data_IF_144782863703
#
_entry.id   IF_144782863703
#
_cell.length_a   1.000
_cell.length_b   1.000
_cell.length_c   1.000
_cell.angle_alpha   90.00
_cell.angle_beta   90.00
_cell.angle_gamma   90.00
#
_symmetry.space_group_name_H-M   'P 1'
#
loop_
_entity.id
_entity.type
_entity.pdbx_description
1 polymer ?
#
# COMPACT_ATOMS: atom_id res chain seq x y z
N UNK A 1 -0.05 -24.66 -46.64
CA UNK A 1 -1.07 -23.72 -45.82
C UNK A 1 -0.76 -23.94 -44.71
N UNK A 2 -0.16 -23.07 -43.86
CA UNK A 2 0.18 -22.61 -42.68
C UNK A 2 -0.66 -21.67 -42.03
N UNK A 3 -1.52 -21.94 -41.10
CA UNK A 3 -2.54 -21.28 -40.67
C UNK A 3 -2.40 -19.83 -39.95
N UNK A 4 -2.09 -19.11 -40.04
CA UNK A 4 -1.88 -18.05 -39.49
C UNK A 4 -2.44 -17.40 -37.77
N UNK A 5 -2.25 -17.94 -37.10
CA UNK A 5 -2.73 -17.97 -35.50
C UNK A 5 -2.79 -16.50 -34.84
N UNK A 6 -4.17 -16.09 -35.55
CA UNK A 6 -4.02 -14.48 -34.89
C UNK A 6 -4.16 -14.79 -33.42
N UNK A 7 -3.01 -14.30 -33.07
CA UNK A 7 -2.77 -14.06 -31.77
C UNK A 7 -3.59 -12.91 -30.94
N UNK A 8 -4.64 -12.96 -30.54
CA UNK A 8 -5.89 -12.67 -30.12
C UNK A 8 -5.28 -11.65 -28.69
N UNK A 9 -4.57 -10.75 -29.25
CA UNK A 9 -4.39 -10.10 -27.44
C UNK A 9 -5.48 -10.00 -27.00
N UNK A 10 -5.62 -10.85 -25.80
CA UNK A 10 -6.87 -10.91 -24.97
C UNK A 10 -6.81 -9.30 -24.24
N UNK A 11 -7.72 -8.62 -24.35
CA UNK A 11 -8.30 -7.47 -23.56
C UNK A 11 -8.26 -8.05 -22.32
N UNK A 12 -7.18 -7.70 -21.32
CA UNK A 12 -7.69 -7.85 -20.44
C UNK A 12 -8.10 -6.28 -19.97
N UNK A 13 -9.64 -6.96 -19.39
CA UNK A 13 -10.34 -5.90 -18.85
C UNK A 13 -9.89 -5.37 -17.83
N UNK A 14 -9.88 -3.63 -18.02
CA UNK A 14 -9.32 -3.40 -17.01
C UNK A 14 -10.26 -3.22 -15.70
N UNK A 15 -9.65 -3.81 -14.32
CA UNK A 15 -10.59 -3.86 -13.29
C UNK A 15 -10.79 -2.58 -12.78
N UNK A 16 -12.04 -1.61 -12.33
CA UNK A 16 -12.58 -1.04 -12.13
C UNK A 16 -11.61 -0.22 -11.14
N UNK A 17 -11.56 1.26 -11.41
CA UNK A 17 -10.64 1.76 -9.92
C UNK A 17 -10.72 1.79 -8.59
N UNK A 18 -12.18 1.38 -8.50
CA UNK A 18 -12.58 1.54 -7.05
C UNK A 18 -12.65 -0.24 -6.26
N UNK A 19 -12.79 -1.22 -7.29
CA UNK A 19 -12.88 -2.08 -7.21
C UNK A 19 -11.21 -2.79 -6.82
N UNK A 20 -10.02 -2.37 -7.80
CA UNK A 20 -8.70 -1.88 -8.05
C UNK A 20 -8.68 -1.53 -6.33
N UNK A 21 -9.00 -0.25 -6.18
CA UNK A 21 -8.57 0.55 -4.91
C UNK A 21 -8.94 -0.41 -3.37
N UNK A 22 -10.34 -0.95 -3.03
CA UNK A 22 -10.45 -2.05 -2.35
C UNK A 22 -9.92 -2.81 -2.30
N UNK A 23 -9.23 -4.05 -3.55
CA UNK A 23 -8.33 -4.95 -3.71
C UNK A 23 -6.81 -4.49 -2.81
N UNK A 24 -6.31 -3.58 -3.43
CA UNK A 24 -5.43 -3.19 -2.86
C UNK A 24 -5.34 -2.72 -1.18
N UNK A 25 -6.95 -2.22 -0.43
CA UNK A 25 -6.26 -1.83 1.06
C UNK A 25 -6.72 -3.28 1.44
N UNK A 26 -7.86 -4.29 0.93
CA UNK A 26 -7.12 -5.61 1.45
C UNK A 26 -6.53 -6.61 1.29
N UNK A 27 -5.52 -6.36 0.40
CA UNK A 27 -4.35 -7.06 0.61
C UNK A 27 -3.19 -6.30 1.41
N UNK A 28 -2.78 -4.93 1.68
CA UNK A 28 -2.57 -4.02 2.36
C UNK A 28 -2.58 -5.02 3.99
N UNK A 29 -3.80 -5.00 4.40
CA UNK A 29 -4.19 -5.52 5.40
C UNK A 29 -3.90 -6.99 6.21
N UNK A 30 -3.22 -7.54 4.61
CA UNK A 30 -3.16 -9.26 4.64
C UNK A 30 -4.08 -10.04 4.08
N UNK A 31 -5.39 -9.96 3.62
CA UNK A 31 -6.09 -10.61 2.98
C UNK A 31 -5.83 -11.69 2.40
N UNK A 32 -6.00 -12.71 2.19
CA UNK A 32 -6.01 -13.92 0.93
C UNK A 32 -6.86 -13.34 -0.35
N UNK A 33 -6.36 -14.12 -1.69
CA UNK A 33 -6.71 -13.11 -2.73
C UNK A 33 -8.49 -13.64 -2.97
N UNK A 34 -8.65 -14.91 -2.27
CA UNK A 34 -10.03 -15.75 -1.98
C UNK A 34 -11.12 -14.93 -1.07
N UNK A 35 -10.67 -14.37 0.56
CA UNK A 35 -11.16 -13.48 1.03
C UNK A 35 -11.12 -12.12 0.85
N UNK A 36 -10.62 -11.61 -0.30
CA UNK A 36 -11.22 -10.04 -1.69
C UNK A 36 -11.91 -10.55 -2.04
N UNK A 37 -12.06 -11.46 -2.61
CA UNK A 37 -13.23 -11.53 -3.45
C UNK A 37 -14.56 -11.87 -3.02
N UNK A 38 -14.19 -12.68 -1.77
CA UNK A 38 -15.57 -12.61 -0.93
C UNK A 38 -15.79 -11.51 -0.16
N UNK A 39 -15.30 -10.48 0.19
CA UNK A 39 -14.93 -9.37 1.06
C UNK A 39 -16.02 -7.97 -0.34
N UNK A 40 -15.41 -7.88 -1.20
CA UNK A 40 -16.04 -7.21 -2.48
C UNK A 40 -17.21 -7.65 -3.14
N UNK A 41 -17.50 -9.25 -2.84
CA UNK A 41 -18.61 -9.44 -2.93
C UNK A 41 -20.20 -9.09 -2.29
N UNK A 42 -19.88 -8.96 -1.23
CA UNK A 42 -20.62 -8.57 -0.07
C UNK A 42 -20.33 -7.46 0.52
N UNK A 43 -19.51 -6.30 -0.01
CA UNK A 43 -19.38 -4.66 -0.23
C UNK A 43 -20.53 -4.72 -0.88
N UNK A 44 -20.25 -5.03 -2.53
CA UNK A 44 -21.48 -5.29 -3.45
C UNK A 44 -22.85 -5.49 -2.89
N UNK A 45 -23.10 -6.45 -2.46
CA UNK A 45 -24.14 -6.94 -1.83
C UNK A 45 -24.90 -5.67 -0.74
N UNK A 46 -24.06 -5.17 -0.31
CA UNK A 46 -24.54 -4.04 0.89
C UNK A 46 -24.28 -3.00 -0.08
N UNK A 47 -24.32 -2.24 -1.38
CA UNK A 47 -23.95 -1.25 -2.12
C UNK A 47 -23.34 0.01 -1.38
N UNK A 48 -22.09 -0.78 -0.82
CA UNK A 48 -21.21 0.06 -0.56
C UNK A 48 -20.07 0.05 -1.90
N UNK A 49 -20.16 -0.49 -2.70
CA UNK A 49 -19.42 -0.76 -4.36
C UNK A 49 -19.82 -0.72 -5.20
N UNK A 50 -19.73 -0.12 -6.08
CA UNK A 50 -20.68 0.13 -7.49
C UNK A 50 -20.89 -1.19 -8.25
N UNK A 51 -21.81 -1.71 -8.98
CA UNK A 51 -22.11 -2.67 -9.37
C UNK A 51 -21.02 -3.29 -11.15
N UNK A 52 -19.77 -3.36 -10.25
CA UNK A 52 -18.95 -3.75 -11.27
C UNK A 52 -18.27 -4.90 -11.17
N UNK A 53 -18.23 -5.85 -12.17
CA UNK A 53 -17.47 -6.60 -12.28
C UNK A 53 -16.32 -6.90 -11.51
N UNK A 54 -16.50 -7.93 -10.43
CA UNK A 54 -15.64 -8.60 -9.39
C UNK A 54 -14.36 -9.01 -9.99
N UNK A 55 -13.22 -9.23 -9.74
CA UNK A 55 -12.29 -9.81 -10.55
C UNK A 55 -12.82 -11.55 -10.08
N UNK A 56 -11.84 -11.99 -10.77
CA UNK A 56 -11.38 -13.73 -10.29
C UNK A 56 -10.31 -13.58 -9.23
N UNK A 57 -10.20 -14.86 -8.38
CA UNK A 57 -9.37 -15.12 -6.72
C UNK A 57 -7.69 -14.83 -8.34
N UNK A 58 -7.73 -15.71 -9.54
CA UNK A 58 -6.69 -15.58 -10.38
C UNK A 58 -6.37 -13.92 -10.08
N UNK A 59 -6.94 -13.35 -10.85
CA UNK A 59 -7.03 -11.49 -10.68
C UNK A 59 -6.37 -11.02 -9.77
N UNK A 60 -7.18 -11.20 -8.57
CA UNK A 60 -6.59 -10.68 -7.54
C UNK A 60 -5.21 -11.44 -6.57
N UNK A 61 -4.72 -12.67 -6.84
CA UNK A 61 -3.32 -13.29 -6.71
C UNK A 61 -2.39 -12.51 -7.87
N UNK A 62 -2.37 -12.22 -8.88
CA UNK A 62 -1.57 -11.81 -9.67
C UNK A 62 -1.17 -10.23 -9.22
N UNK A 63 -2.51 -9.55 -8.91
CA UNK A 63 -1.97 -8.30 -8.10
C UNK A 63 -1.50 -8.17 -6.90
N UNK A 64 -1.74 -9.55 -6.18
CA UNK A 64 -1.34 -9.27 -4.33
C UNK A 64 0.47 -10.01 -5.03
N UNK A 65 0.61 -10.55 -6.22
CA UNK A 65 2.21 -11.00 -6.63
C UNK A 65 2.85 -9.34 -6.93
N UNK A 66 2.08 -8.74 -7.82
CA UNK A 66 2.68 -7.62 -8.01
C UNK A 66 3.06 -6.98 -7.39
N UNK A 67 2.19 -6.46 -5.65
CA UNK A 67 2.30 -5.50 -4.76
C UNK A 67 3.24 -6.55 -3.99
N UNK A 68 3.64 -8.01 -4.00
CA UNK A 68 4.49 -8.36 -2.99
C UNK A 68 5.87 -8.74 -3.44
N UNK A 69 6.71 -8.07 -4.63
CA UNK A 69 7.57 -8.06 -5.21
C UNK A 69 8.08 -6.99 -4.35
N UNK A 70 8.35 -7.29 -3.95
CA UNK A 70 9.66 -6.61 -2.87
C UNK A 70 11.27 -7.47 -2.71
N UNK A 71 11.84 -7.37 -3.76
CA UNK A 71 13.26 -8.17 -4.04
C UNK A 71 13.85 -7.61 -2.87
N UNK A 72 14.13 -7.01 -1.95
CA UNK A 72 14.84 -6.97 -0.50
C UNK A 72 14.99 -7.70 0.42
N UNK A 73 14.04 -8.92 0.20
CA UNK A 73 14.03 -10.05 1.05
C UNK A 73 13.82 -10.02 2.28
N UNK A 74 13.95 -11.31 2.85
CA UNK A 74 12.74 -10.99 4.42
C UNK A 74 13.87 -10.33 5.38
N UNK A 75 13.67 -9.43 5.87
CA UNK A 75 14.92 -8.78 7.40
C UNK A 75 14.69 -9.49 8.71
N UNK A 76 15.84 -9.59 9.19
CA UNK A 76 16.33 -10.61 9.98
C UNK A 76 17.25 -9.27 11.26
N UNK A 77 17.46 -10.23 12.43
CA UNK A 77 17.95 -9.26 13.20
C UNK A 77 19.62 -9.10 12.96
N UNK A 78 20.04 -9.43 11.98
CA UNK A 78 21.57 -9.30 11.52
C UNK A 78 21.44 -7.66 10.35
N UNK A 79 20.17 -7.60 10.16
CA UNK A 79 20.02 -6.58 9.63
C UNK A 79 19.12 -5.50 10.15
N UNK A 80 19.53 -5.39 11.27
CA UNK A 80 18.95 -4.51 12.74
C UNK A 80 20.22 -3.30 12.54
N UNK A 81 19.70 -2.13 12.70
CA UNK A 81 20.37 -0.98 13.39
C UNK A 81 20.10 -0.91 15.00
N UNK A 82 20.79 -0.86 15.65
CA UNK A 82 20.66 -1.15 17.32
C UNK A 82 20.36 0.51 17.65
N UNK A 83 20.15 1.18 16.60
CA UNK A 83 19.34 2.41 17.32
C UNK A 83 17.85 2.66 16.91
N UNK A 84 17.49 1.78 16.00
CA UNK A 84 15.71 1.66 15.58
C UNK A 84 15.10 0.08 15.57
N UNK A 85 16.15 -0.77 15.82
CA UNK A 85 15.42 -2.39 16.40
C UNK A 85 14.68 -2.56 16.85
N UNK A 86 14.84 -1.89 18.18
CA UNK A 86 13.54 -1.83 19.26
C UNK A 86 11.96 -1.43 18.40
N UNK A 87 12.47 -0.41 18.00
CA UNK A 87 11.23 0.13 17.17
C UNK A 87 10.89 -0.32 15.88
N UNK A 88 11.85 -0.79 15.02
CA UNK A 88 10.97 -2.05 14.23
C UNK A 88 10.68 -3.68 14.97
N UNK A 89 10.77 -3.97 15.70
CA UNK A 89 10.43 -5.45 16.86
C UNK A 89 9.00 -4.72 17.50
N UNK A 90 8.42 -3.82 18.04
CA UNK A 90 7.59 -3.31 18.35
C UNK A 90 5.86 -3.45 17.38
N UNK A 91 6.92 -2.90 16.53
CA UNK A 91 6.10 -2.35 15.25
C UNK A 91 5.56 -3.94 14.28
N UNK A 92 6.32 -4.87 14.32
CA UNK A 92 5.95 -6.02 13.94
C UNK A 92 5.12 -7.04 14.77
N UNK A 93 5.34 -6.73 16.17
CA UNK A 93 4.70 -7.22 17.32
C UNK A 93 3.44 -6.56 17.15
N UNK A 94 2.54 -5.25 16.83
CA UNK A 94 1.70 -5.00 16.57
C UNK A 94 1.30 -5.50 15.07
N UNK A 95 1.69 -5.10 14.13
CA UNK A 95 1.62 -6.23 12.82
C UNK A 95 0.76 -7.71 13.09
N UNK A 96 1.22 -8.34 13.85
CA UNK A 96 1.18 -9.73 13.81
C UNK A 96 0.05 -9.97 15.00
N UNK A 97 -0.19 -9.20 15.56
CA UNK A 97 -1.33 -8.70 16.78
C UNK A 97 -2.51 -8.29 15.72
N UNK A 98 -2.43 -7.25 14.79
CA UNK A 98 -3.87 -6.35 14.28
C UNK A 98 -4.18 -7.43 12.85
N UNK A 99 -2.98 -8.41 12.63
CA UNK A 99 -3.14 -9.42 11.05
C UNK A 99 -3.48 -10.74 11.73
N UNK A 100 -3.36 -11.32 13.48
CA UNK A 100 -3.71 -12.61 13.36
C UNK A 100 -3.06 -13.64 13.49
N UNK A 101 -1.40 -12.80 12.76
CA UNK A 101 -0.60 -13.23 12.74
C UNK A 101 -0.29 -13.83 10.98
N UNK A 102 -1.61 -13.29 10.57
CA UNK A 102 -1.47 -13.44 8.61
C UNK A 102 0.44 -12.77 8.32
N UNK A 103 0.24 -11.84 9.11
CA UNK A 103 1.77 -10.98 8.50
C UNK A 103 2.71 -11.40 9.90
N UNK A 104 3.46 -12.03 9.75
CA UNK A 104 4.58 -12.80 10.68
C UNK A 104 6.15 -11.93 10.72
N UNK A 105 6.58 -11.61 9.57
CA UNK A 105 7.58 -10.82 9.06
C UNK A 105 8.00 -9.39 8.38
N UNK A 106 8.89 -8.31 8.17
CA UNK A 106 8.80 -7.70 7.50
C UNK A 106 10.12 -8.18 6.27
N UNK A 107 9.81 -6.95 5.31
CA UNK A 107 10.96 -7.24 4.16
C UNK A 107 12.33 -6.25 4.64
N UNK A 108 13.44 -6.23 4.32
CA UNK A 108 14.40 -4.94 4.62
C UNK A 108 14.02 -3.93 4.46
N UNK A 109 13.57 -3.26 3.39
CA UNK A 109 12.90 -2.13 2.46
C UNK A 109 11.95 -1.50 3.61
N UNK A 110 10.64 -2.59 4.10
CA UNK A 110 10.01 -2.06 5.00
C UNK A 110 10.71 -1.43 6.75
N UNK A 111 11.30 -2.78 7.15
CA UNK A 111 12.11 -2.56 8.25
C UNK A 111 13.19 -1.07 8.45
N UNK A 112 13.49 -0.91 6.93
CA UNK A 112 14.58 0.57 7.01
C UNK A 112 13.03 1.94 6.88
N UNK A 113 12.08 1.77 6.44
CA UNK A 113 11.22 2.79 6.20
C UNK A 113 10.46 3.32 7.21
N UNK A 114 10.63 2.09 8.39
CA UNK A 114 9.48 1.83 10.00
C UNK A 114 9.70 3.02 10.65
N UNK A 115 11.64 3.62 11.38
CA UNK A 115 11.94 4.60 11.60
C UNK A 115 11.76 5.80 11.15
N UNK A 116 11.44 6.08 10.03
CA UNK A 116 11.69 7.32 9.24
C UNK A 116 10.09 7.76 9.04
N UNK A 117 9.61 6.87 8.78
CA UNK A 117 7.79 7.09 8.87
C UNK A 117 7.12 7.45 10.42
N UNK A 118 7.61 6.38 10.92
CA UNK A 118 7.25 6.37 12.88
C UNK A 118 7.94 8.35 13.12
N UNK A 119 8.87 8.47 13.00
CA UNK A 119 9.81 9.78 13.18
C UNK A 119 9.12 11.00 12.42
N UNK A 120 8.70 11.15 11.13
CA UNK A 120 7.51 11.87 10.48
C UNK A 120 6.52 12.27 10.84
N UNK A 121 5.45 11.44 11.32
CA UNK A 121 4.44 11.27 12.06
C UNK A 121 4.17 11.19 13.23
N UNK A 122 5.57 11.56 14.26
CA UNK A 122 5.25 11.92 15.85
C UNK A 122 4.61 11.35 16.67
N UNK A 123 4.11 10.28 16.20
CA UNK A 123 3.53 9.36 17.31
C UNK A 123 1.98 9.36 17.31
N UNK A 124 1.45 9.95 15.62
CA UNK A 124 0.13 10.31 15.59
C UNK A 124 -0.33 9.00 15.11
N UNK A 125 0.34 8.34 14.58
CA UNK A 125 -0.14 7.06 13.70
C UNK A 125 0.24 6.01 15.28
N UNK A 126 -0.58 4.63 15.48
CA UNK A 126 -0.34 3.54 15.90
C UNK A 126 0.87 2.84 15.10
N UNK A 127 1.36 1.99 16.10
CA UNK A 127 2.80 0.83 14.92
C UNK A 127 2.08 0.41 14.49
N UNK A 128 0.90 0.15 13.84
CA UNK A 128 0.40 -0.99 13.35
C UNK A 128 0.08 -0.27 12.00
N UNK A 129 -0.75 1.00 12.17
CA UNK A 129 -0.45 1.76 10.93
C UNK A 129 0.67 2.87 10.55
N UNK A 130 1.57 2.70 11.32
CA UNK A 130 3.20 3.06 10.72
C UNK A 130 3.52 2.17 9.69
N UNK A 131 3.08 0.83 9.85
CA UNK A 131 3.15 -0.49 9.40
C UNK A 131 2.62 -0.43 7.91
N UNK A 132 1.45 0.36 7.84
CA UNK A 132 0.54 0.27 6.58
C UNK A 132 0.96 1.09 5.73
N UNK A 133 1.41 2.85 6.16
CA UNK A 133 2.36 3.75 5.45
C UNK A 133 3.43 3.51 4.48
N UNK A 134 4.28 2.66 5.75
CA UNK A 134 5.43 1.91 4.74
C UNK A 134 5.15 0.74 3.75
N UNK A 135 4.07 0.25 3.71
CA UNK A 135 3.36 -0.52 2.93
C UNK A 135 3.28 -0.09 1.38
N UNK A 136 2.33 0.89 2.03
CA UNK A 136 1.72 2.10 0.90
C UNK A 136 2.69 3.05 0.33
N UNK A 137 3.86 3.60 0.96
CA UNK A 137 4.77 4.05 0.51
C UNK A 137 6.00 3.14 -0.67
N UNK A 138 5.85 1.78 -0.10
CA UNK A 138 6.92 0.74 -1.23
C UNK A 138 5.52 0.45 -2.61
N UNK A 139 4.29 0.32 -2.26
CA UNK A 139 3.41 0.58 -3.58
C UNK A 139 3.58 1.64 -4.54
N UNK A 140 3.49 2.57 -3.91
CA UNK A 140 3.31 3.92 -4.68
C UNK A 140 4.81 4.25 -5.45
N UNK A 141 5.67 4.14 -4.67
CA UNK A 141 7.23 4.57 -5.33
C UNK A 141 7.29 3.89 -6.86
N UNK A 142 6.53 2.32 -6.46
CA UNK A 142 6.82 1.22 -8.00
C UNK A 142 5.84 1.45 -8.72
N UNK A 143 4.31 2.08 -8.49
CA UNK A 143 3.61 2.00 -9.56
C UNK A 143 3.74 3.80 -10.23
N UNK A 144 4.16 4.32 -9.87
CA UNK A 144 4.18 5.91 -10.61
C UNK A 144 2.83 6.61 -10.30
N UNK A 145 2.39 6.13 -9.44
CA UNK A 145 0.69 7.13 -9.29
C UNK A 145 0.83 7.84 -8.14
N UNK A 146 -0.62 8.81 -9.02
CA UNK A 146 -0.42 10.37 -8.07
C UNK A 146 -0.59 10.08 -7.06
N UNK A 147 0.57 10.64 -6.31
CA UNK A 147 0.49 10.53 -4.79
C UNK A 147 -0.78 10.68 -3.74
N UNK A 148 -1.93 11.87 -4.72
CA UNK A 148 -3.20 12.19 -4.38
C UNK A 148 -4.04 10.75 -4.50
N UNK A 149 -4.29 9.99 -5.29
CA UNK A 149 -5.11 8.59 -5.15
C UNK A 149 -4.96 7.85 -4.36
N UNK A 150 -3.61 7.43 -3.77
CA UNK A 150 -2.87 6.92 -3.27
C UNK A 150 -3.27 6.84 -1.13
N UNK A 151 -3.42 8.44 -1.41
CA UNK A 151 -3.52 8.87 0.14
C UNK A 151 -4.49 9.14 0.14
N UNK A 152 -5.55 9.21 -0.96
CA UNK A 152 -6.99 9.12 0.11
C UNK A 152 -7.28 7.54 0.04
N UNK A 153 -6.87 6.63 -0.70
CA UNK A 153 -7.39 5.01 -0.23
C UNK A 153 -6.64 4.44 0.89
N UNK A 154 -5.64 5.98 1.58
CA UNK A 154 -5.18 5.10 2.79
C UNK A 154 -5.65 5.92 4.14
N UNK A 155 -6.44 7.04 3.57
CA UNK A 155 -7.72 8.20 4.40
C UNK A 155 -8.64 7.11 4.05
N UNK A 156 -9.32 6.35 3.68
CA UNK A 156 -10.48 5.43 3.84
C UNK A 156 -10.05 4.14 4.36
N UNK A 157 -9.00 3.99 4.29
CA UNK A 157 -8.55 2.77 5.03
C UNK A 157 -8.61 3.05 6.64
N UNK A 158 -7.99 4.46 6.87
CA UNK A 158 -8.17 4.70 8.14
C UNK A 158 -9.18 4.98 9.03
N UNK A 159 -10.61 4.93 8.29
CA UNK A 159 -11.77 5.33 8.65
C UNK A 159 -12.45 7.00 9.00
N UNK A 160 -11.09 7.50 7.89
CA UNK A 160 -11.97 8.81 7.91
C UNK A 160 -11.43 9.88 8.83
N UNK A 161 -10.48 8.85 10.03
CA UNK A 161 -10.34 9.99 10.82
C UNK A 161 -8.60 10.77 10.52
N UNK A 162 -8.54 10.90 9.35
CA UNK A 162 -7.41 12.12 8.53
C UNK A 162 -8.54 13.06 8.17
N UNK A 163 -8.52 14.23 8.29
CA UNK A 163 -9.39 15.13 7.44
C UNK A 163 -9.34 15.25 6.31
N UNK A 164 -10.31 14.55 5.97
CA UNK A 164 -10.46 14.52 4.20
C UNK A 164 -11.67 15.53 3.83
N UNK A 165 -12.29 15.46 4.74
CA UNK A 165 -13.93 16.67 4.18
C UNK A 165 -13.62 17.81 3.39
N UNK A 166 -12.44 18.32 3.26
CA UNK A 166 -12.07 19.23 2.37
C UNK A 166 -11.24 18.75 1.00
N UNK A 167 -11.51 17.56 1.08
CA UNK A 167 -10.53 16.94 -0.68
C UNK A 167 -12.00 17.24 -1.93
N UNK A 168 -13.05 17.48 -1.77
CA UNK A 168 -13.63 17.22 -2.48
C UNK A 168 -14.41 18.69 -3.66
N UNK A 169 -13.63 19.77 -3.29
CA UNK A 169 -14.59 20.64 -4.33
C UNK A 169 -12.68 22.25 -4.29
N UNK A 170 -12.15 22.07 -4.04
CA UNK A 170 -10.96 22.77 -4.32
C UNK A 170 -10.58 23.48 -5.55
N UNK A 171 -10.11 24.43 -6.15
CA UNK A 171 -9.74 24.53 -7.46
C UNK A 171 -8.18 23.89 -6.91
N UNK A 172 -7.78 24.29 -8.17
CA UNK A 172 -6.60 23.69 -8.21
C UNK A 172 -4.68 24.77 -7.23
N UNK A 173 -4.77 24.65 -6.25
CA UNK A 173 -3.94 25.31 -5.41
C UNK A 173 -4.60 25.32 -3.98
N UNK A 174 -3.71 25.40 -3.32
CA UNK A 174 -4.22 25.47 -1.61
C UNK A 174 -4.76 23.97 -0.76
N UNK A 175 -4.36 23.42 -0.28
CA UNK A 175 -4.61 22.55 0.88
C UNK A 175 -3.97 23.07 2.26
N UNK A 176 -5.15 22.38 2.91
CA UNK A 176 -5.21 23.14 4.40
C UNK A 176 -5.74 22.01 5.55
N UNK A 177 -4.50 21.54 6.19
CA UNK A 177 -5.00 21.44 7.57
C UNK A 177 -5.08 20.24 8.30
N UNK A 178 -5.14 19.04 8.14
CA UNK A 178 -3.90 18.14 8.58
C UNK A 178 -3.00 17.49 7.47
N UNK A 179 -1.36 18.58 7.72
CA UNK A 179 -0.81 19.19 6.64
C UNK A 179 0.22 18.28 5.72
N UNK A 180 0.26 18.86 4.31
CA UNK A 180 1.15 18.73 3.38
C UNK A 180 2.55 18.15 3.98
N UNK A 181 3.12 19.25 4.97
CA UNK A 181 4.49 18.99 5.56
C UNK A 181 4.44 17.47 6.95
N UNK A 182 3.28 16.71 7.21
CA UNK A 182 3.73 15.43 7.66
C UNK A 182 4.02 14.25 6.45
N UNK A 183 2.97 14.65 5.52
CA UNK A 183 3.11 13.84 4.20
C UNK A 183 4.60 14.20 3.53
N UNK A 184 4.61 15.48 2.47
CA UNK A 184 6.08 15.98 2.59
C UNK A 184 7.07 15.99 3.48
N UNK A 185 7.24 15.80 4.84
CA UNK A 185 8.15 14.90 5.67
C UNK A 185 8.15 13.78 5.59
N UNK A 186 7.19 13.22 5.53
CA UNK A 186 7.82 11.53 5.02
C UNK A 186 8.41 11.22 3.32
N UNK A 187 7.35 11.99 2.48
CA UNK A 187 8.32 12.23 1.25
C UNK A 187 9.50 12.61 1.02
N UNK A 188 9.60 13.93 1.68
CA UNK A 188 11.14 14.32 1.67
C UNK A 188 11.93 13.55 2.41
N UNK A 189 11.93 13.08 3.58
CA UNK A 189 12.65 11.65 4.74
C UNK A 189 12.84 10.26 3.75
N UNK A 190 11.62 10.42 2.78
CA UNK A 190 11.90 9.14 2.13
C UNK A 190 12.79 8.91 0.70
N UNK A 191 12.25 10.37 0.10
CA UNK A 191 12.96 10.59 -1.03
C UNK A 191 14.50 10.96 -0.97
N UNK A 192 15.31 11.12 0.35
CA UNK A 192 17.11 11.26 0.57
C UNK A 192 17.64 9.52 0.99
N UNK A 193 16.75 9.06 1.37
CA UNK A 193 16.90 7.29 1.38
C UNK A 193 16.32 6.66 0.03
N UNK A 194 15.97 6.25 -0.41
CA UNK A 194 15.90 5.51 -1.73
C UNK A 194 16.16 5.70 -3.14
N UNK A 195 16.30 7.50 -3.63
CA UNK A 195 16.91 7.60 -4.61
C UNK A 195 18.00 7.12 -5.05
N UNK A 196 18.72 6.41 -4.29
CA UNK A 196 20.28 6.20 -4.62
C UNK A 196 19.53 4.79 -5.36
N UNK A 197 19.42 3.86 -4.34
CA UNK A 197 19.22 2.01 -4.73
C UNK A 197 18.27 2.36 -5.63
N UNK A 198 17.51 3.27 -6.19
CA UNK A 198 16.19 2.90 -6.87
C UNK A 198 17.02 3.03 -7.94
N UNK A 199 17.69 4.42 -8.51
CA UNK A 199 18.65 4.15 -10.04
C UNK A 199 19.29 3.41 -10.17
N UNK A 200 20.17 2.54 -9.35
CA UNK A 200 21.14 1.34 -9.22
C UNK A 200 20.20 0.22 -10.52
N UNK A 201 18.53 0.14 -9.79
CA UNK A 201 17.99 -1.04 -10.08
C UNK A 201 17.39 -0.91 -11.90
N UNK A 202 17.41 0.54 -11.99
CA UNK A 202 16.82 0.49 -13.71
C UNK A 202 18.09 0.81 -14.70
N UNK A 203 19.53 0.70 -14.31
CA UNK A 203 20.51 0.47 -15.00
C UNK A 203 21.16 -0.57 -15.44
#
# INVERSE_FOLDING_TARGET
>A
MAALRTNSRRRVRKVHPDVLRAIHQDLLTGASAPDVVEALSQRQLRGELPDHAIPSARTVSNIAREMRTDDSGEWTMNDAEPATVNLVLRILQAVVQSTEGRIASLTKRQARLLPVIHAAVEGRFTLYQTYLWARFYIAWVRTEQDARDVALAFATMTGGKWPITELSDGPRGLWPALTLPAVERVLNAAEGWLLPEMLEVQS
#
